data_IF_312346926358
#
_entry.id   IF_312346926358
#
_cell.length_a   1.000
_cell.length_b   1.000
_cell.length_c   1.000
_cell.angle_alpha   90.00
_cell.angle_beta   90.00
_cell.angle_gamma   90.00
#
_symmetry.space_group_name_H-M   'P 1'
#
loop_
_entity.id
_entity.type
_entity.pdbx_description
1 polymer ?
#
# COMPACT_ATOMS: atom_id res chain seq x y z
N UNK A 1 1.21 8.09 -18.21
CA UNK A 1 1.79 7.74 -16.20
C UNK A 1 1.05 7.74 -15.43
N UNK A 2 1.20 6.18 -14.80
CA UNK A 2 0.04 6.16 -14.16
C UNK A 2 0.04 6.56 -12.50
N UNK A 3 -1.17 7.19 -12.06
CA UNK A 3 -0.98 7.06 -11.07
C UNK A 3 -0.91 7.06 -10.10
N UNK A 4 0.12 8.10 -8.98
CA UNK A 4 0.25 6.75 -7.53
C UNK A 4 -0.58 6.28 -6.81
N UNK A 5 -1.81 7.01 -6.74
CA UNK A 5 -2.87 6.24 -6.07
C UNK A 5 -3.45 5.18 -6.25
N UNK A 6 -2.64 4.85 -8.31
CA UNK A 6 -3.50 3.38 -8.85
C UNK A 6 -2.13 2.60 -7.99
N UNK A 7 -1.15 3.02 -8.63
CA UNK A 7 -0.23 2.13 -7.97
C UNK A 7 -0.64 1.39 -6.99
N UNK A 8 -0.56 2.77 -5.72
CA UNK A 8 -0.55 2.16 -4.40
C UNK A 8 -2.09 1.09 -3.96
N UNK A 9 -2.93 1.23 -4.67
CA UNK A 9 -4.37 0.73 -4.74
C UNK A 9 -3.91 -0.88 -5.13
N UNK A 10 -2.88 -0.58 -5.91
CA UNK A 10 -2.74 -2.29 -6.57
C UNK A 10 -1.78 -2.78 -5.80
N UNK A 11 -1.00 -2.44 -5.29
CA UNK A 11 0.09 -3.07 -4.28
C UNK A 11 -0.67 -3.50 -3.05
N UNK A 12 -2.47 -2.65 -2.73
CA UNK A 12 -3.04 -2.99 -1.24
C UNK A 12 -3.65 -4.39 -1.57
N UNK A 13 -4.48 -3.98 -3.01
CA UNK A 13 -4.89 -5.17 -3.29
C UNK A 13 -4.12 -6.50 -3.05
N UNK A 14 -2.53 -6.76 -3.92
CA UNK A 14 -1.90 -7.58 -3.61
C UNK A 14 -1.63 -7.78 -2.32
N UNK A 15 -1.30 -6.87 -1.72
CA UNK A 15 -0.80 -7.70 -0.02
C UNK A 15 -1.66 -8.57 0.75
N UNK A 16 -3.11 -7.70 0.63
CA UNK A 16 -4.29 -8.55 1.14
C UNK A 16 -4.81 -9.67 0.93
N UNK A 17 -4.30 -10.07 -0.73
CA UNK A 17 -4.76 -11.15 -0.86
C UNK A 17 -3.85 -12.30 -1.52
N UNK A 18 -2.60 -12.09 -0.56
CA UNK A 18 -1.01 -12.89 -0.80
C UNK A 18 -0.77 -12.68 0.59
N UNK A 19 -1.27 -12.32 1.96
CA UNK A 19 -1.10 -12.53 3.16
C UNK A 19 0.31 -11.80 3.63
N UNK A 20 0.75 -10.24 2.79
CA UNK A 20 1.50 -9.87 2.91
C UNK A 20 2.70 -10.07 1.84
N UNK A 21 2.30 -10.69 0.98
CA UNK A 21 3.50 -10.50 -0.04
C UNK A 21 3.37 -10.15 -1.72
N UNK A 22 4.41 -9.05 -1.88
CA UNK A 22 4.00 -8.58 -3.23
C UNK A 22 5.19 -8.45 -3.61
N UNK A 23 4.81 -9.02 -5.55
CA UNK A 23 5.87 -9.17 -6.17
C UNK A 23 6.50 -8.09 -6.40
N UNK A 24 7.68 -8.09 -7.61
CA UNK A 24 8.13 -6.97 -8.35
C UNK A 24 9.33 -6.17 -7.37
N UNK A 25 8.88 -4.61 -6.91
CA UNK A 25 10.40 -4.04 -6.38
C UNK A 25 9.88 -4.32 -5.03
N UNK A 26 8.77 -5.12 -4.30
CA UNK A 26 9.01 -5.55 -3.16
C UNK A 26 8.69 -6.97 -2.83
N UNK A 27 9.73 -7.70 -3.78
CA UNK A 27 9.17 -9.01 -3.73
C UNK A 27 10.51 -9.40 -2.81
N UNK A 28 10.55 -10.54 -1.71
CA UNK A 28 11.19 -10.77 -1.16
C UNK A 28 11.48 -10.07 0.21
N UNK A 29 11.12 -8.50 0.34
CA UNK A 29 11.01 -7.66 1.25
C UNK A 29 9.97 -7.60 2.34
N UNK A 30 10.16 -7.65 3.55
CA UNK A 30 9.14 -7.24 4.88
C UNK A 30 7.71 -6.50 4.28
N UNK A 31 6.97 -6.11 4.07
CA UNK A 31 6.19 -4.90 3.58
C UNK A 31 5.12 -4.58 4.84
N UNK A 32 4.49 -3.57 4.96
CA UNK A 32 3.74 -3.52 5.85
C UNK A 32 2.36 -2.29 5.23
N UNK A 33 1.11 -2.32 5.68
CA UNK A 33 -0.26 -1.69 5.34
C UNK A 33 0.02 -0.70 6.77
N UNK A 34 0.21 1.12 6.79
CA UNK A 34 -0.06 1.66 7.69
C UNK A 34 -1.32 2.18 7.20
N UNK A 35 -2.00 2.26 8.13
CA UNK A 35 -3.58 3.11 8.66
C UNK A 35 -3.12 4.56 9.30
N UNK A 36 -3.27 5.36 8.61
CA UNK A 36 -3.61 6.93 9.11
C UNK A 36 -4.23 7.80 8.58
N UNK A 37 -4.93 8.93 9.40
CA UNK A 37 -5.93 9.74 9.70
C UNK A 37 -4.65 11.02 8.77
N UNK A 38 -5.96 11.46 7.85
CA UNK A 38 -4.79 12.93 7.38
C UNK A 38 -5.33 14.33 8.29
N UNK A 39 -4.41 14.74 8.31
CA UNK A 39 -4.14 15.93 9.52
C UNK A 39 -4.93 16.57 9.19
N UNK A 40 -5.26 16.98 8.09
CA UNK A 40 -6.25 18.32 7.60
C UNK A 40 -7.60 18.26 7.10
N UNK A 41 -7.39 16.69 6.56
CA UNK A 41 -8.88 16.68 6.32
C UNK A 41 -9.47 15.03 6.55
N UNK A 42 -9.24 14.94 8.00
CA UNK A 42 -9.58 13.71 8.49
C UNK A 42 -9.93 12.67 7.99
N UNK A 43 -9.64 12.22 6.99
CA UNK A 43 -10.04 11.08 6.06
C UNK A 43 -9.26 10.01 6.40
N UNK A 44 -9.45 8.83 5.98
CA UNK A 44 -8.67 7.45 6.54
C UNK A 44 -7.96 7.25 5.02
N UNK A 45 -6.38 7.04 5.12
CA UNK A 45 -5.99 6.89 4.28
C UNK A 45 -4.95 5.08 4.44
N UNK A 46 -4.50 4.41 3.82
CA UNK A 46 -3.95 3.16 3.91
C UNK A 46 -2.32 3.90 2.69
N UNK A 47 -1.53 3.19 3.89
CA UNK A 47 0.20 3.01 2.53
C UNK A 47 0.55 1.96 2.78
N UNK A 48 1.50 1.55 1.76
CA UNK A 48 2.44 0.17 1.70
C UNK A 48 3.36 1.02 2.13
N UNK A 49 4.65 0.58 3.13
CA UNK A 49 5.54 0.83 3.38
C UNK A 49 7.05 -0.60 3.80
N UNK A 50 7.99 0.03 3.26
CA UNK A 50 9.01 -1.74 3.58
C UNK A 50 9.91 -1.16 5.17
#
# INVERSE_FOLDING_TARGET
>A
MSDPLDRNAKTIAEFRANEGQVGGVFEGAPLVLVHHRGRKSGREYVTPVM
#
